data_IF_207880379431
#
_entry.id   IF_207880379431
#
_cell.length_a   1.000
_cell.length_b   1.000
_cell.length_c   1.000
_cell.angle_alpha   90.00
_cell.angle_beta   90.00
_cell.angle_gamma   90.00
#
_symmetry.space_group_name_H-M   'P 1'
#
loop_
_entity.id
_entity.type
_entity.pdbx_description
1 polymer ?
#
# COMPACT_ATOMS: atom_id res chain seq x y z
N UNK A 1 0.99 8.73 6.33
CA UNK A 1 -0.59 8.65 6.56
C UNK A 1 -1.22 8.45 8.31
N UNK A 2 -1.28 7.65 8.88
CA UNK A 2 -1.52 7.22 10.37
C UNK A 2 -0.72 8.13 11.13
N UNK A 3 0.33 8.91 11.28
CA UNK A 3 0.93 10.07 11.80
C UNK A 3 0.37 11.03 11.88
N UNK A 4 -0.27 11.53 10.49
CA UNK A 4 -0.63 12.94 10.01
C UNK A 4 -2.24 12.75 10.01
N UNK A 5 -2.47 11.55 9.75
CA UNK A 5 -4.28 11.17 9.41
C UNK A 5 -4.54 9.76 10.21
N UNK A 6 -4.70 10.12 11.79
CA UNK A 6 -4.70 8.43 12.50
C UNK A 6 -5.96 7.58 11.91
N UNK A 7 -7.33 7.89 10.90
CA UNK A 7 -8.38 7.44 10.96
C UNK A 7 -8.27 7.26 9.48
N UNK A 8 -6.95 7.14 9.53
CA UNK A 8 -6.83 6.43 7.47
C UNK A 8 -7.16 5.05 7.64
N UNK A 9 -7.40 4.31 6.67
CA UNK A 9 -7.23 2.92 6.62
C UNK A 9 -6.55 2.79 5.31
N UNK A 10 -5.40 1.47 5.53
CA UNK A 10 -4.87 1.20 4.65
C UNK A 10 -4.49 -0.12 4.39
N UNK A 11 -4.85 -0.45 3.07
CA UNK A 11 -4.51 -2.02 2.87
C UNK A 11 -3.41 -2.04 1.73
N UNK A 12 -2.39 -1.60 1.80
CA UNK A 12 -0.87 -1.56 0.99
C UNK A 12 -0.38 -2.48 1.22
N UNK A 13 -0.18 -3.08 0.28
CA UNK A 13 0.79 -4.55 -0.36
C UNK A 13 1.98 -4.44 -1.02
N UNK A 14 3.13 -4.62 -0.78
CA UNK A 14 3.94 -4.54 -2.03
C UNK A 14 4.38 -5.62 -2.42
N UNK A 15 4.98 -6.05 -3.95
CA UNK A 15 5.84 -7.13 -4.74
C UNK A 15 7.07 -6.70 -4.93
N UNK A 16 7.70 -7.10 -5.06
CA UNK A 16 9.30 -6.73 -5.04
C UNK A 16 9.78 -7.72 -6.21
N UNK A 17 10.68 -7.50 -7.20
CA UNK A 17 11.31 -8.06 -8.09
C UNK A 17 12.11 -7.82 -8.61
N UNK A 18 13.54 -7.75 -8.83
CA UNK A 18 14.80 -7.61 -9.37
C UNK A 18 14.38 -5.84 -9.09
N UNK A 19 14.75 -4.84 -10.10
CA UNK A 19 14.67 -3.59 -10.04
C UNK A 19 13.34 -3.07 -10.30
N UNK A 20 12.21 -3.78 -10.10
CA UNK A 20 10.82 -3.34 -9.76
C UNK A 20 10.05 -3.59 -8.82
N UNK A 21 9.18 -2.68 -8.29
CA UNK A 21 8.43 -2.93 -7.37
C UNK A 21 6.92 -1.85 -7.57
N UNK A 22 5.93 -2.93 -7.10
CA UNK A 22 4.67 -2.33 -7.41
C UNK A 22 4.01 -2.11 -5.94
N UNK A 23 3.61 -0.91 -5.53
CA UNK A 23 2.48 -0.52 -4.79
C UNK A 23 1.03 -0.83 -5.40
N UNK A 24 0.02 -1.63 -4.17
CA UNK A 24 -0.91 -2.15 -4.60
C UNK A 24 -2.04 -2.21 -3.32
N UNK A 25 -3.06 -2.07 -3.83
CA UNK A 25 -4.35 -2.15 -2.63
C UNK A 25 -5.32 -0.55 -2.50
N UNK A 26 -5.45 -0.89 -1.28
CA UNK A 26 -6.65 0.13 -1.36
C UNK A 26 -6.46 1.05 -0.12
N UNK A 27 -6.44 2.76 -0.13
CA UNK A 27 -6.52 3.54 1.01
C UNK A 27 -7.33 4.46 0.91
N UNK A 28 -7.77 4.74 2.20
CA UNK A 28 -8.87 6.12 2.49
C UNK A 28 -7.92 6.76 3.63
N UNK A 29 -7.35 8.28 2.90
CA UNK A 29 -6.32 8.78 4.21
C UNK A 29 -6.79 10.49 3.56
N UNK A 30 -6.63 11.44 4.36
CA UNK A 30 -6.26 12.93 4.33
C UNK A 30 -4.65 13.37 4.00
N UNK A 31 -3.97 12.47 4.52
CA UNK A 31 -2.51 12.44 4.15
C UNK A 31 -1.96 11.86 2.78
N UNK A 32 -1.23 12.62 2.19
CA UNK A 32 -0.57 12.31 1.17
C UNK A 32 1.18 12.63 1.71
N UNK A 33 1.51 11.08 2.09
CA UNK A 33 3.14 11.32 2.43
C UNK A 33 4.42 10.82 1.11
N UNK A 34 3.58 11.54 -0.37
CA UNK A 34 4.55 10.98 -1.58
C UNK A 34 5.26 9.76 -0.96
N UNK A 35 4.33 8.61 -1.51
CA UNK A 35 4.52 7.32 -1.54
C UNK A 35 6.20 6.80 -2.62
N UNK A 36 6.19 7.51 -3.55
CA UNK A 36 6.99 6.99 -4.43
C UNK A 36 8.92 7.46 -3.73
N UNK A 37 8.74 8.68 -3.37
CA UNK A 37 9.94 9.25 -2.36
C UNK A 37 10.35 8.25 -0.91
N UNK A 38 9.06 7.77 -0.04
CA UNK A 38 9.15 7.06 1.12
C UNK A 38 9.62 5.37 0.99
N UNK A 39 9.09 5.14 -0.40
CA UNK A 39 9.06 3.57 -1.04
C UNK A 39 10.57 3.37 -1.30
N UNK A 40 11.45 5.04 -1.86
CA UNK A 40 12.73 4.79 -2.27
C UNK A 40 13.52 4.60 -1.29
N UNK A 41 13.35 5.49 -0.31
CA UNK A 41 13.99 5.87 0.95
C UNK A 41 14.19 4.51 1.76
N UNK A 42 13.01 3.66 2.23
CA UNK A 42 12.70 2.52 2.40
C UNK A 42 13.90 1.53 1.69
N UNK A 43 13.81 1.85 0.72
CA UNK A 43 14.83 0.81 0.05
C UNK A 43 16.35 0.85 -0.01
N UNK A 44 16.50 2.50 -0.21
CA UNK A 44 18.02 2.74 0.44
C UNK A 44 18.48 2.81 1.55
N UNK A 45 17.37 2.80 2.72
CA UNK A 45 17.81 2.69 4.07
C UNK A 45 17.81 0.90 4.34
N UNK A 46 17.24 0.46 3.58
CA UNK A 46 18.15 -1.29 3.82
C UNK A 46 18.98 -1.61 3.38
N UNK A 47 19.45 -0.96 2.43
CA UNK A 47 21.30 -1.51 1.93
C UNK A 47 20.91 -1.27 0.30
N UNK A 48 19.51 -1.33 -0.04
CA UNK A 48 19.55 -1.50 -1.85
C UNK A 48 19.79 -0.32 -2.44
N UNK A 49 20.77 0.17 -2.89
CA UNK A 49 21.12 1.98 -2.95
C UNK A 49 22.33 1.21 -4.43
N UNK A 50 22.40 0.03 -4.56
CA UNK A 50 23.11 0.31 -6.29
C UNK A 50 22.97 -1.41 -6.95
N UNK A 51 22.93 -0.95 -7.90
CA UNK A 51 22.13 -2.24 -8.90
C UNK A 51 22.61 -3.01 -8.83
N UNK A 52 24.16 -2.91 -8.51
CA UNK A 52 24.86 -4.56 -8.31
C UNK A 52 24.59 -5.51 -7.41
N UNK A 53 23.65 -5.25 -6.79
CA UNK A 53 23.32 -6.17 -5.44
C UNK A 53 21.92 -6.68 -6.01
N UNK A 54 21.16 -6.22 -7.45
CA UNK A 54 19.73 -6.95 -7.92
C UNK A 54 18.57 -5.60 -7.74
N UNK A 55 19.04 -4.71 -7.26
CA UNK A 55 18.05 -3.90 -7.08
C UNK A 55 18.57 -2.40 -6.12
N UNK A 56 18.32 -0.93 -6.68
CA UNK A 56 18.44 -0.01 -6.68
C UNK A 56 17.46 0.90 -6.21
N UNK A 57 17.40 1.58 -4.85
CA UNK A 57 15.56 2.51 -4.88
C UNK A 57 16.07 3.51 -5.55
N UNK A 58 17.38 4.25 -5.69
CA UNK A 58 17.67 5.40 -6.88
C UNK A 58 16.98 5.37 -8.00
N UNK A 59 17.00 4.25 -8.46
CA UNK A 59 16.77 3.59 -9.90
C UNK A 59 15.40 2.90 -10.17
N UNK A 60 15.19 1.81 -9.28
CA UNK A 60 14.02 1.21 -9.28
C UNK A 60 13.13 1.71 -10.00
N UNK A 61 12.06 1.12 -10.99
CA UNK A 61 10.91 1.20 -11.31
C UNK A 61 9.77 0.61 -10.35
N UNK A 62 8.92 2.31 -9.94
CA UNK A 62 7.61 1.80 -8.96
C UNK A 62 6.66 2.35 -9.50
N UNK A 63 5.73 1.45 -10.02
CA UNK A 63 4.24 0.89 -10.21
C UNK A 63 3.45 1.48 -9.26
N UNK A 64 2.86 2.48 -9.53
CA UNK A 64 1.57 2.54 -8.21
C UNK A 64 0.67 2.36 -9.13
N UNK A 65 -0.38 1.18 -8.21
CA UNK A 65 -1.59 1.21 -8.75
C UNK A 65 -2.65 0.81 -7.05
N UNK A 66 -2.42 2.07 -6.57
CA UNK A 66 -2.85 2.15 -5.10
C UNK A 66 -4.63 2.87 -5.57
N UNK A 67 -5.84 2.35 -5.32
CA UNK A 67 -7.19 2.49 -5.26
C UNK A 67 -7.59 3.78 -3.91
N UNK A 68 -8.75 4.22 -4.15
CA UNK A 68 -9.80 4.37 -2.59
C UNK A 68 -10.12 2.98 -1.95
N UNK A 69 -10.50 3.07 -1.38
CA UNK A 69 -11.43 1.70 -0.44
C UNK A 69 -12.86 1.67 -0.82
N UNK A 70 -13.42 0.55 -1.43
CA UNK A 70 -14.82 0.09 -1.88
C UNK A 70 -15.65 0.39 -0.74
N UNK A 71 -16.74 0.95 -1.18
CA UNK A 71 -17.74 1.05 -0.24
C UNK A 71 -18.70 0.00 0.32
N UNK A 72 -18.51 -0.96 -0.30
CA UNK A 72 -18.48 -2.45 0.05
C UNK A 72 -17.99 -2.82 1.14
N UNK A 73 -16.52 -2.43 1.33
CA UNK A 73 -15.64 -2.96 2.14
C UNK A 73 -15.74 -1.74 3.05
N UNK A 74 -15.73 -0.66 3.26
CA UNK A 74 -15.74 0.60 4.40
C UNK A 74 -17.18 0.22 5.19
N UNK A 75 -18.45 0.09 4.24
CA UNK A 75 -19.54 -0.57 5.14
C UNK A 75 -19.72 -1.43 6.07
N UNK A 76 -18.87 -2.40 5.73
CA UNK A 76 -18.46 -3.71 6.43
C UNK A 76 -17.44 -3.63 7.67
N UNK A 77 -17.13 -2.68 7.51
CA UNK A 77 -15.52 -2.50 9.09
C UNK A 77 -15.80 -0.94 9.44
N UNK A 78 -17.09 -0.31 9.38
CA UNK A 78 -17.68 0.96 10.02
C UNK A 78 -18.24 -0.21 11.42
N UNK A 79 -17.65 0.84 12.87
CA UNK A 79 -18.63 0.52 13.45
C UNK A 79 -20.19 0.98 13.74
N UNK A 80 -20.85 -0.04 13.99
CA UNK A 80 -22.48 0.66 13.75
C UNK A 80 -23.72 0.36 13.02
N UNK A 81 -22.86 -0.08 11.49
CA UNK A 81 -23.18 -0.67 10.33
C UNK A 81 -23.65 -1.99 9.90
N UNK A 82 -22.38 -2.41 10.76
CA UNK A 82 -22.52 -3.99 10.62
C UNK A 82 -22.68 -5.14 11.30
N UNK A 83 -24.68 -5.27 11.08
CA UNK A 83 -25.08 -6.39 11.94
C UNK A 83 -24.94 -7.46 11.02
N UNK A 84 -23.99 -8.74 10.86
CA UNK A 84 -24.21 -10.12 10.21
C UNK A 84 -24.02 -10.56 8.90
N UNK A 85 -23.04 -11.14 8.56
CA UNK A 85 -23.09 -12.53 7.47
C UNK A 85 -22.32 -12.13 6.20
N UNK A 86 -21.53 -12.18 6.29
CA UNK A 86 -20.33 -12.68 5.53
C UNK A 86 -19.32 -12.64 5.71
N UNK A 87 -18.36 -13.95 6.33
CA UNK A 87 -17.04 -13.98 6.16
C UNK A 87 -16.71 -13.90 4.59
N UNK A 88 -15.33 -12.90 4.70
CA UNK A 88 -15.25 -12.40 3.58
C UNK A 88 -13.90 -13.02 3.13
N UNK A 89 -13.80 -14.41 2.48
CA UNK A 89 -13.26 -15.47 1.95
C UNK A 89 -13.05 -14.56 0.58
N UNK A 90 -12.77 -13.67 -0.03
CA UNK A 90 -12.35 -13.04 -1.71
C UNK A 90 -10.81 -13.69 -2.25
N UNK A 91 -10.89 -14.90 -1.91
CA UNK A 91 -10.03 -15.26 -3.40
C UNK A 91 -11.07 -15.72 -4.21
N UNK A 92 -11.43 -15.05 -5.77
CA UNK A 92 -12.46 -15.38 -6.24
C UNK A 92 -11.81 -15.13 -8.03
N UNK A 93 -11.23 -15.87 -8.24
CA UNK A 93 -10.77 -16.16 -10.07
C UNK A 93 -10.20 -14.75 -10.80
#
# INVERSE_FOLDING_TARGET
>A
MLKDDPESRVACETLVKDNLVVLAGEITSKSDPGLEAVTRKVICDIGYNDISVGCDGNTCEIINVLGKQSTNIAQGVNEGEGEEKNRVLVIKD
#
